data_IF_505585266501
#
_entry.id   IF_505585266501
#
_cell.length_a   1.000
_cell.length_b   1.000
_cell.length_c   1.000
_cell.angle_alpha   90.00
_cell.angle_beta   90.00
_cell.angle_gamma   90.00
#
_symmetry.space_group_name_H-M   'P 1'
#
loop_
_entity.id
_entity.type
_entity.pdbx_description
1 polymer ?
#
# COMPACT_ATOMS: atom_id res chain seq x y z
N UNK A 1 -18.31 -75.67 -0.31
CA UNK A 1 -18.68 -76.06 1.24
C UNK A 1 -19.00 -75.87 2.31
N UNK A 2 -20.38 -75.91 2.71
CA UNK A 2 -21.23 -75.02 4.03
C UNK A 2 -20.96 -73.59 4.09
N UNK A 3 -21.98 -72.91 3.55
CA UNK A 3 -23.68 -73.07 4.47
C UNK A 3 -23.56 -72.60 5.81
N UNK A 4 -23.95 -70.97 5.69
CA UNK A 4 -25.32 -70.48 6.35
C UNK A 4 -25.32 -70.79 8.33
N UNK A 5 -26.19 -69.95 9.01
CA UNK A 5 -26.97 -69.03 8.16
C UNK A 5 -26.98 -67.51 9.07
N UNK A 6 -28.21 -66.83 8.66
CA UNK A 6 -29.04 -65.72 8.71
C UNK A 6 -29.74 -66.16 10.10
N UNK A 7 -29.35 -65.00 11.26
CA UNK A 7 -30.39 -64.90 11.75
C UNK A 7 -31.08 -62.98 12.27
N UNK A 8 -32.38 -63.10 11.22
CA UNK A 8 -33.59 -62.19 11.31
C UNK A 8 -33.98 -61.66 13.00
N UNK A 9 -33.64 -60.51 13.37
CA UNK A 9 -34.59 -59.47 14.44
C UNK A 9 -35.38 -58.96 14.17
N UNK A 10 -36.60 -59.24 14.15
CA UNK A 10 -37.67 -57.72 14.02
C UNK A 10 -37.79 -57.18 14.93
N UNK A 11 -38.20 -55.76 14.28
CA UNK A 11 -38.62 -54.97 15.59
C UNK A 11 -40.39 -55.29 15.88
N UNK A 12 -40.59 -54.78 17.07
CA UNK A 12 -42.13 -54.62 17.61
C UNK A 12 -42.39 -53.10 17.11
N UNK A 13 -43.43 -52.77 16.96
CA UNK A 13 -44.33 -51.64 16.50
C UNK A 13 -44.69 -50.59 17.49
N UNK A 14 -44.82 -49.40 17.20
CA UNK A 14 -45.62 -48.12 17.94
C UNK A 14 -46.78 -48.99 18.00
N UNK A 15 -47.57 -49.14 19.06
CA UNK A 15 -48.82 -48.54 19.98
C UNK A 15 -48.88 -49.57 20.91
N UNK A 16 -49.04 -48.76 21.75
CA UNK A 16 -49.50 -49.10 23.32
C UNK A 16 -49.03 -48.76 24.95
N UNK A 17 -49.38 -47.22 24.75
CA UNK A 17 -49.38 -46.67 26.40
C UNK A 17 -49.61 -45.32 26.48
N UNK A 18 -51.17 -45.76 25.87
CA UNK A 18 -51.88 -44.43 26.25
C UNK A 18 -53.02 -45.06 27.41
N UNK A 19 -52.83 -44.44 29.07
CA UNK A 19 -54.22 -44.20 29.76
C UNK A 19 -53.68 -44.51 31.17
N UNK A 20 -53.91 -43.15 31.75
CA UNK A 20 -53.87 -42.94 32.87
C UNK A 20 -52.67 -42.54 33.90
N UNK A 21 -52.97 -41.45 34.11
CA UNK A 21 -53.34 -40.63 35.42
C UNK A 21 -54.09 -38.95 34.94
N UNK A 22 -55.09 -38.47 35.52
CA UNK A 22 -54.88 -37.18 35.63
C UNK A 22 -55.19 -36.77 37.19
N UNK A 23 -55.03 -35.35 37.34
CA UNK A 23 -54.99 -34.49 38.16
C UNK A 23 -53.77 -33.99 38.95
N UNK A 24 -53.94 -32.71 39.12
CA UNK A 24 -53.78 -31.81 40.28
C UNK A 24 -52.28 -31.26 40.03
N UNK A 25 -53.01 -29.53 39.99
CA UNK A 25 -51.64 -28.86 40.14
C UNK A 25 -51.81 -27.42 39.54
N UNK A 26 -52.53 -26.74 38.85
CA UNK A 26 -52.69 -25.08 38.32
C UNK A 26 -51.83 -24.70 38.87
N UNK A 27 -50.13 -24.41 38.57
CA UNK A 27 -49.67 -23.06 39.20
C UNK A 27 -49.02 -22.39 37.82
N UNK A 28 -49.78 -21.26 37.25
CA UNK A 28 -49.54 -20.18 37.03
C UNK A 28 -48.28 -20.24 36.22
N UNK A 29 -47.36 -20.34 36.30
CA UNK A 29 -46.11 -19.51 35.41
C UNK A 29 -46.63 -18.85 34.39
N UNK A 30 -46.81 -17.56 34.77
CA UNK A 30 -46.48 -16.31 33.54
C UNK A 30 -45.26 -15.94 33.32
N UNK A 31 -44.65 -16.29 32.26
CA UNK A 31 -43.59 -16.47 31.38
C UNK A 31 -43.15 -14.91 31.34
N UNK A 32 -42.67 -14.22 32.03
CA UNK A 32 -41.91 -13.20 31.76
C UNK A 32 -41.29 -13.22 30.87
N UNK A 33 -41.81 -12.93 29.66
CA UNK A 33 -40.68 -12.83 28.33
C UNK A 33 -40.09 -11.12 28.49
N UNK A 34 -38.80 -11.48 29.02
CA UNK A 34 -37.88 -10.65 28.23
C UNK A 34 -37.66 -10.56 26.77
N UNK A 35 -38.24 -9.76 26.56
CA UNK A 35 -37.33 -9.20 24.43
C UNK A 35 -36.30 -9.85 24.37
N UNK A 36 -36.36 -10.77 24.02
CA UNK A 36 -35.09 -11.37 23.18
C UNK A 36 -34.81 -10.35 22.30
N UNK A 37 -33.88 -9.26 22.43
CA UNK A 37 -33.52 -8.27 21.54
C UNK A 37 -32.75 -9.30 20.66
N UNK A 38 -33.28 -10.01 19.75
CA UNK A 38 -32.82 -10.40 18.15
C UNK A 38 -31.62 -9.16 17.78
N UNK A 39 -30.55 -9.36 18.22
CA UNK A 39 -30.25 -8.85 17.69
C UNK A 39 -29.54 -9.06 16.02
N UNK A 40 -30.27 -8.77 15.21
CA UNK A 40 -29.80 -9.37 13.77
C UNK A 40 -28.77 -9.41 13.86
N UNK A 41 -27.68 -9.57 12.95
CA UNK A 41 -26.08 -10.00 13.18
C UNK A 41 -26.17 -8.30 12.56
N UNK A 42 -25.52 -7.43 12.30
CA UNK A 42 -25.59 -6.18 11.75
C UNK A 42 -24.69 -6.84 10.50
N UNK A 43 -24.94 -6.31 9.11
CA UNK A 43 -24.64 -6.19 8.12
C UNK A 43 -22.76 -6.03 8.31
N UNK A 44 -21.94 -6.70 7.71
CA UNK A 44 -20.59 -6.52 7.97
C UNK A 44 -20.57 -4.85 6.81
N UNK A 45 -19.34 -4.10 7.34
CA UNK A 45 -19.19 -3.35 6.15
C UNK A 45 -17.80 -4.00 5.06
N UNK A 46 -18.33 -3.55 3.96
CA UNK A 46 -17.00 -4.14 2.96
C UNK A 46 -16.41 -3.39 2.52
N UNK A 47 -14.66 -3.24 2.45
CA UNK A 47 -14.09 -2.46 1.49
C UNK A 47 -13.42 -3.08 0.86
N UNK A 48 -13.05 -2.78 -0.38
CA UNK A 48 -12.34 -3.15 -1.60
C UNK A 48 -11.31 -3.05 -1.72
N UNK A 49 -10.19 -3.87 -1.56
CA UNK A 49 -8.91 -4.48 -1.93
C UNK A 49 -8.28 -4.55 -3.42
N UNK A 50 -7.99 -3.23 -3.87
CA UNK A 50 -7.81 -3.80 -4.91
C UNK A 50 -5.63 -3.57 -5.09
N UNK A 51 -4.99 -4.33 -5.95
CA UNK A 51 -3.44 -4.12 -6.13
C UNK A 51 -3.33 -5.79 -7.10
N UNK A 52 -1.86 -5.33 -7.72
CA UNK A 52 -1.42 -6.67 -8.17
C UNK A 52 -1.45 -7.52 -7.40
N UNK A 53 -1.30 -8.96 -7.49
CA UNK A 53 -1.14 -9.38 -6.96
C UNK A 53 -0.34 -10.63 -7.52
N UNK A 54 -0.36 -10.71 -8.78
CA UNK A 54 0.30 -11.60 -9.38
C UNK A 54 1.26 -10.93 -11.06
N UNK A 55 2.27 -11.01 -11.51
CA UNK A 55 3.40 -10.44 -12.49
C UNK A 55 4.24 -9.59 -11.01
N UNK A 56 4.74 -8.68 -12.21
CA UNK A 56 5.88 -8.05 -11.64
C UNK A 56 6.16 -7.50 -10.46
N UNK A 57 4.82 -6.73 -10.08
CA UNK A 57 4.59 -6.36 -8.86
C UNK A 57 3.43 -7.07 -7.60
N UNK A 58 3.58 -8.89 -7.65
CA UNK A 58 2.55 -8.74 -7.12
C UNK A 58 2.84 -9.52 -5.61
N UNK A 59 4.57 -9.26 -5.61
CA UNK A 59 4.63 -9.71 -4.00
C UNK A 59 4.70 -8.09 -3.29
N UNK A 60 4.88 -7.22 -3.89
CA UNK A 60 4.24 -5.35 -2.82
C UNK A 60 3.14 -6.25 -2.78
N UNK A 61 2.14 -6.27 -3.70
CA UNK A 61 0.39 -6.29 -3.58
C UNK A 61 -0.04 -7.40 -2.70
N UNK A 62 0.90 -8.26 -2.22
CA UNK A 62 0.98 -9.47 -0.97
C UNK A 62 1.15 -8.85 0.39
N UNK A 63 2.37 -8.10 0.01
CA UNK A 63 2.71 -7.57 1.51
C UNK A 63 1.06 -6.64 1.86
N UNK A 64 1.01 -6.14 0.97
CA UNK A 64 0.09 -4.63 1.27
C UNK A 64 -1.38 -5.41 1.32
N UNK A 65 -1.87 -6.45 1.22
CA UNK A 65 -2.94 -7.26 1.51
C UNK A 65 -2.80 -7.70 2.82
N UNK A 66 -1.55 -7.91 3.32
CA UNK A 66 -1.28 -8.70 4.90
C UNK A 66 -1.64 -7.64 5.62
N UNK A 67 -1.18 -6.19 5.36
CA UNK A 67 -1.60 -5.19 5.84
C UNK A 67 -2.72 -4.32 6.15
N UNK A 68 -3.62 -4.67 5.06
CA UNK A 68 -5.32 -4.41 5.02
C UNK A 68 -5.44 -5.64 6.06
N UNK A 69 -5.28 -6.73 6.40
CA UNK A 69 -5.85 -7.90 6.63
C UNK A 69 -5.53 -7.79 7.89
N UNK A 70 -4.66 -7.60 8.37
CA UNK A 70 -4.14 -7.19 10.12
C UNK A 70 -4.78 -5.78 10.50
N UNK A 71 -4.86 -4.89 9.86
CA UNK A 71 -5.34 -3.29 10.35
C UNK A 71 -7.74 -3.88 10.57
N UNK A 72 -7.68 -4.63 9.53
CA UNK A 72 -8.97 -4.83 9.62
C UNK A 72 -9.52 -6.01 10.74
N UNK A 73 -8.59 -6.96 11.07
CA UNK A 73 -8.56 -8.04 12.34
C UNK A 73 -8.42 -6.88 13.69
N UNK A 74 -7.67 -6.05 13.45
CA UNK A 74 -7.45 -5.04 15.07
C UNK A 74 -8.74 -4.28 15.18
N UNK A 75 -9.66 -4.04 14.25
CA UNK A 75 -10.47 -3.10 13.55
C UNK A 75 -11.74 -3.94 14.57
N UNK A 76 -11.72 -5.70 14.09
CA UNK A 76 -13.25 -5.69 14.63
C UNK A 76 -12.78 -6.92 15.50
N UNK A 77 -11.58 -6.78 16.46
CA UNK A 77 -11.22 -6.81 17.46
C UNK A 77 -11.89 -6.60 18.63
N UNK A 78 -11.46 -5.06 18.26
CA UNK A 78 -11.68 -3.75 19.52
C UNK A 78 -12.95 -3.41 18.64
N UNK A 79 -14.26 -3.98 18.36
CA UNK A 79 -15.42 -3.73 17.89
C UNK A 79 -16.16 -3.37 16.94
N UNK A 80 -15.37 -3.33 15.42
CA UNK A 80 -15.60 -3.00 14.73
C UNK A 80 -15.95 -1.38 14.51
N UNK A 81 -16.41 -0.97 13.46
CA UNK A 81 -16.60 0.52 13.09
C UNK A 81 -18.52 0.40 13.17
N UNK A 82 -19.37 1.54 14.03
CA UNK A 82 -20.63 1.91 14.00
C UNK A 82 -20.92 0.92 14.30
N UNK A 83 -20.55 -0.82 15.38
CA UNK A 83 -21.25 -1.23 16.01
C UNK A 83 -21.06 -2.32 14.81
N UNK A 84 -21.04 -2.63 13.52
CA UNK A 84 -20.66 -3.71 12.10
C UNK A 84 -19.26 -3.75 12.07
N UNK A 85 -19.01 -5.53 11.85
CA UNK A 85 -17.46 -5.90 11.41
C UNK A 85 -17.26 -5.42 9.84
N UNK A 86 -15.66 -5.22 9.92
CA UNK A 86 -15.62 -5.08 8.23
C UNK A 86 -15.05 -6.22 7.63
N UNK A 87 -15.09 -6.27 6.34
CA UNK A 87 -14.98 -7.42 5.65
C UNK A 87 -13.81 -6.34 4.50
N UNK A 88 -12.79 -7.16 4.10
CA UNK A 88 -12.49 -6.91 3.18
C UNK A 88 -12.51 -8.42 1.91
N UNK A 89 -13.17 -7.60 0.57
CA UNK A 89 -12.89 -8.33 -0.78
C UNK A 89 -11.95 -7.94 -1.49
N UNK A 90 -10.70 -8.78 -1.71
CA UNK A 90 -9.38 -8.33 -2.52
C UNK A 90 -9.78 -8.49 -3.68
N UNK A 91 -9.10 -8.49 -4.35
CA UNK A 91 -9.10 -8.55 -6.08
C UNK A 91 -7.60 -8.01 -6.80
N UNK A 92 -7.18 -9.07 -8.16
CA UNK A 92 -5.78 -8.63 -8.64
C UNK A 92 -6.56 -7.68 -9.62
N UNK A 93 -5.86 -6.71 -9.34
CA UNK A 93 -5.83 -6.08 -10.61
C UNK A 93 -4.90 -6.35 -11.86
N UNK A 94 -4.40 -7.19 -12.01
CA UNK A 94 -3.42 -7.43 -12.88
C UNK A 94 -3.02 -6.40 -14.09
N UNK A 95 -3.99 -5.60 -14.98
CA UNK A 95 -4.09 -4.63 -15.51
C UNK A 95 -4.92 -3.21 -15.45
N UNK A 96 -4.68 -2.16 -16.37
CA UNK A 96 -5.59 -1.41 -16.34
C UNK A 96 -7.11 -1.73 -16.39
N UNK A 97 -7.10 -2.65 -17.31
CA UNK A 97 -8.65 -2.72 -18.04
C UNK A 97 -8.94 -3.96 -16.89
N UNK A 98 -8.33 -4.80 -16.26
CA UNK A 98 -9.00 -5.79 -14.97
C UNK A 98 -9.24 -5.09 -14.20
N UNK A 99 -8.57 -3.57 -13.81
CA UNK A 99 -8.72 -2.92 -12.42
C UNK A 99 -9.81 -2.43 -12.70
N UNK A 100 -10.76 -1.36 -14.17
CA UNK A 100 -12.00 -1.14 -14.16
C UNK A 100 -13.29 -2.43 -13.96
N UNK A 101 -12.78 -3.57 -14.34
CA UNK A 101 -13.79 -4.51 -14.41
C UNK A 101 -14.00 -5.12 -12.72
N UNK A 102 -12.77 -5.11 -12.42
CA UNK A 102 -12.70 -5.33 -10.68
C UNK A 102 -13.51 -3.81 -9.56
N UNK A 103 -13.20 -2.71 -9.97
CA UNK A 103 -13.56 -1.57 -9.57
C UNK A 103 -15.57 -1.80 -9.62
N UNK A 104 -15.74 -2.26 -11.27
CA UNK A 104 -16.98 -2.43 -11.52
C UNK A 104 -17.90 -3.33 -9.90
N UNK A 105 -17.07 -4.44 -10.34
CA UNK A 105 -17.51 -5.74 -9.27
C UNK A 105 -17.81 -5.18 -7.94
N UNK A 106 -16.89 -4.36 -7.79
CA UNK A 106 -16.83 -4.23 -6.06
C UNK A 106 -18.04 -3.57 -5.81
N UNK A 107 -17.72 -2.62 -6.53
CA UNK A 107 -19.04 -1.07 -6.13
C UNK A 107 -20.30 -1.59 -6.24
N UNK A 108 -20.27 -2.18 -7.84
CA UNK A 108 -21.84 -2.35 -8.30
C UNK A 108 -22.43 -3.64 -7.40
N UNK A 109 -22.03 -4.54 -7.36
CA UNK A 109 -22.26 -5.35 -7.13
C UNK A 109 -22.22 -5.99 -5.54
N UNK A 110 -20.58 -5.91 -4.82
CA UNK A 110 -20.17 -6.08 -3.98
C UNK A 110 -20.82 -5.57 -2.63
N UNK A 111 -21.26 -4.36 -3.16
CA UNK A 111 -21.34 -3.21 -2.68
C UNK A 111 -20.38 -2.39 -1.32
N UNK A 112 -19.21 -2.53 -1.72
CA UNK A 112 -18.02 -1.74 -1.02
C UNK A 112 -18.15 -0.58 -0.97
N UNK A 113 -17.57 0.23 0.37
CA UNK A 113 -18.30 1.45 0.53
C UNK A 113 -16.95 2.67 0.38
N UNK A 114 -15.48 1.87 0.39
CA UNK A 114 -14.35 2.30 -0.16
C UNK A 114 -13.15 1.65 -0.72
N UNK A 115 -12.83 2.02 -1.80
CA UNK A 115 -11.51 1.05 -2.66
C UNK A 115 -10.13 1.48 -1.56
N UNK A 116 -9.35 0.63 -1.60
CA UNK A 116 -7.80 0.49 -1.07
C UNK A 116 -6.38 -0.16 -1.91
N UNK A 117 -6.03 0.45 -1.82
CA UNK A 117 -4.31 -0.47 -2.85
C UNK A 117 -3.82 0.71 -4.16
N UNK A 118 -3.67 -0.23 -4.61
CA UNK A 118 -2.65 -0.43 -6.28
C UNK A 118 -1.76 0.21 -5.80
N UNK A 119 -0.78 -0.47 -6.88
CA UNK A 119 0.58 -0.06 -6.84
C UNK A 119 1.14 0.57 -8.32
N UNK A 120 0.36 0.04 -9.29
CA UNK A 120 0.48 -0.05 -10.70
C UNK A 120 -0.36 2.09 -11.13
N UNK A 121 0.67 3.07 -11.63
CA UNK A 121 0.08 4.06 -11.75
C UNK A 121 -0.60 3.75 -12.94
N UNK A 122 -0.35 3.16 -14.18
CA UNK A 122 -1.65 2.88 -14.69
C UNK A 122 -2.91 2.40 -14.61
N UNK A 123 -2.80 1.44 -13.52
CA UNK A 123 -4.19 1.04 -13.35
C UNK A 123 -4.81 1.74 -12.08
N UNK A 124 -3.97 2.73 -11.21
CA UNK A 124 -4.57 3.49 -10.33
C UNK A 124 -5.12 4.74 -11.00
N UNK A 125 -4.88 5.28 -12.26
CA UNK A 125 -5.35 6.21 -13.16
C UNK A 125 -6.81 5.78 -13.52
N UNK A 126 -7.04 4.15 -13.66
CA UNK A 126 -7.36 3.55 -14.49
C UNK A 126 -8.90 3.72 -13.59
N UNK A 127 -8.68 2.99 -12.26
CA UNK A 127 -9.38 2.98 -10.85
C UNK A 127 -9.92 4.73 -10.60
N UNK A 128 -8.91 5.05 -10.90
CA UNK A 128 -9.38 6.55 -10.35
C UNK A 128 -10.78 7.69 -10.66
N UNK A 129 -10.62 7.15 -12.30
CA UNK A 129 -11.52 7.73 -13.03
C UNK A 129 -13.06 6.88 -12.92
N UNK A 130 -12.81 5.56 -12.74
CA UNK A 130 -13.91 4.69 -11.87
C UNK A 130 -14.47 5.33 -10.77
N UNK A 131 -13.51 5.68 -9.98
CA UNK A 131 -14.21 6.09 -8.31
C UNK A 131 -14.48 7.37 -8.50
N UNK A 132 -14.38 8.53 -9.23
CA UNK A 132 -15.34 9.43 -9.72
C UNK A 132 -16.44 9.01 -10.24
N UNK A 133 -16.84 8.10 -11.69
CA UNK A 133 -17.72 7.98 -12.08
C UNK A 133 -19.15 7.45 -11.14
N UNK A 134 -18.21 6.53 -9.99
CA UNK A 134 -18.96 5.41 -9.26
C UNK A 134 -19.18 6.19 -7.77
N UNK A 135 -18.74 7.73 -7.71
CA UNK A 135 -18.76 8.79 -5.92
C UNK A 135 -18.13 7.43 -5.24
N UNK A 136 -17.55 6.85 -5.30
CA UNK A 136 -16.94 5.62 -4.51
C UNK A 136 -15.24 6.29 -3.56
N UNK A 137 -15.03 6.49 -2.83
CA UNK A 137 -13.53 6.69 -2.07
C UNK A 137 -12.43 6.09 -2.47
N UNK A 138 -11.13 6.06 -3.22
CA UNK A 138 -10.43 5.45 -3.49
C UNK A 138 -9.21 5.46 -2.61
N UNK A 139 -8.55 5.17 -2.00
CA UNK A 139 -7.45 5.56 -0.90
C UNK A 139 -6.21 4.44 -2.01
N UNK A 140 -5.43 5.71 -2.60
CA UNK A 140 -4.09 4.88 -3.17
C UNK A 140 -3.18 5.04 -2.07
N UNK A 141 -2.62 3.38 -2.24
CA UNK A 141 -1.66 3.28 -0.66
C UNK A 141 -0.06 2.73 -1.76
N UNK A 142 0.15 3.05 -3.24
CA UNK A 142 0.83 2.22 -3.76
C UNK A 142 1.76 2.75 -5.21
N UNK A 143 0.93 3.34 -5.55
CA UNK A 143 0.80 4.27 -6.69
C UNK A 143 1.47 5.72 -6.80
N UNK A 144 2.70 5.88 -7.64
CA UNK A 144 3.18 7.32 -7.63
C UNK A 144 3.49 8.57 -8.13
N UNK A 145 2.59 8.06 -9.43
CA UNK A 145 2.84 8.93 -10.35
C UNK A 145 2.16 10.42 -10.11
N UNK A 146 2.77 11.29 -10.23
CA UNK A 146 2.32 13.05 -10.11
C UNK A 146 1.27 13.23 -10.79
N UNK A 147 1.37 12.39 -12.44
CA UNK A 147 -0.39 12.48 -12.98
C UNK A 147 -1.84 12.31 -11.82
N UNK A 148 -2.06 11.57 -11.26
CA UNK A 148 -3.01 10.99 -10.09
C UNK A 148 -2.77 12.22 -9.17
N UNK A 149 -2.27 12.99 -8.99
CA UNK A 149 -2.46 14.60 -8.26
C UNK A 149 -2.76 15.85 -8.73
N UNK A 150 -2.12 15.46 -10.46
CA UNK A 150 -2.31 16.54 -11.18
C UNK A 150 -3.48 16.28 -11.86
N UNK A 151 -3.07 16.37 -13.02
CA UNK A 151 -4.28 16.25 -14.34
C UNK A 151 -5.55 15.72 -14.27
N UNK A 152 -5.44 14.54 -13.55
CA UNK A 152 -6.29 12.80 -13.33
C UNK A 152 -6.44 13.21 -11.70
N UNK A 153 -6.55 14.79 -11.03
CA UNK A 153 -7.23 14.42 -9.93
C UNK A 153 -8.28 14.73 -9.67
N UNK A 154 -9.22 14.08 -9.10
CA UNK A 154 -10.21 14.14 -8.75
C UNK A 154 -10.75 13.97 -7.20
N UNK A 155 -12.13 14.27 -6.69
CA UNK A 155 -12.77 14.74 -5.18
C UNK A 155 -12.94 13.44 -4.35
N UNK A 156 -12.70 12.46 -5.12
CA UNK A 156 -13.24 10.78 -4.98
C UNK A 156 -11.64 10.20 -4.29
N UNK A 157 -10.74 10.65 -4.60
CA UNK A 157 -9.35 9.69 -4.19
C UNK A 157 -8.07 10.85 -3.92
N UNK A 158 -7.86 9.02 -2.64
CA UNK A 158 -7.03 10.43 -1.68
C UNK A 158 -5.72 9.73 -1.63
N UNK A 159 -4.60 10.06 -1.32
CA UNK A 159 -3.10 9.68 -1.85
C UNK A 159 -2.32 9.63 -0.26
N UNK A 160 -2.55 8.21 0.22
CA UNK A 160 -1.61 7.79 1.25
C UNK A 160 -0.35 7.64 0.65
N UNK A 161 -0.22 6.93 -0.70
CA UNK A 161 1.52 6.87 -1.07
C UNK A 161 1.99 8.39 -1.21
N UNK A 162 3.22 8.20 -1.01
CA UNK A 162 4.21 9.33 -1.63
C UNK A 162 3.97 9.23 -3.14
N UNK A 163 4.51 10.60 -3.63
CA UNK A 163 4.15 10.74 -5.24
C UNK A 163 6.12 10.82 -5.91
N UNK A 164 6.21 11.05 -6.77
CA UNK A 164 7.55 11.11 -7.74
C UNK A 164 8.00 12.02 -7.63
N UNK A 165 7.35 13.50 -7.30
CA UNK A 165 8.08 14.59 -6.76
C UNK A 165 8.31 14.74 -5.38
N UNK A 166 7.80 14.07 -4.19
CA UNK A 166 8.29 13.79 -2.90
C UNK A 166 9.23 12.97 -2.91
N UNK A 167 9.42 11.47 -3.81
CA UNK A 167 10.78 10.79 -3.57
C UNK A 167 11.89 11.48 -4.50
N UNK A 168 11.26 12.21 -5.47
CA UNK A 168 12.87 12.89 -6.15
C UNK A 168 12.94 13.88 -5.03
N UNK A 169 12.21 15.03 -4.45
CA UNK A 169 13.15 15.92 -3.71
C UNK A 169 13.38 15.39 -2.26
N UNK A 170 12.94 14.24 -1.86
CA UNK A 170 13.54 13.54 -0.73
C UNK A 170 14.79 13.47 -0.67
N UNK A 171 15.50 12.33 -1.19
CA UNK A 171 16.83 12.11 -2.28
C UNK A 171 17.46 13.09 -2.37
N UNK A 172 17.15 13.85 -3.25
CA UNK A 172 17.80 15.30 -3.96
C UNK A 172 17.82 16.46 -3.20
N UNK A 173 16.90 16.39 -1.55
CA UNK A 173 17.34 17.56 -0.62
C UNK A 173 19.13 16.69 0.17
N UNK A 174 18.79 15.86 0.56
CA UNK A 174 20.12 14.80 0.76
C UNK A 174 21.67 15.43 -0.11
N UNK A 175 20.95 14.95 -1.13
CA UNK A 175 22.07 15.07 -2.22
C UNK A 175 22.82 16.29 -2.55
N UNK A 176 21.85 17.24 -2.62
CA UNK A 176 22.35 18.90 -2.49
C UNK A 176 22.96 19.29 -1.54
N UNK A 177 22.55 18.89 -0.33
CA UNK A 177 23.24 19.23 0.91
C UNK A 177 24.64 18.81 0.92
N UNK A 178 24.88 17.41 0.11
CA UNK A 178 26.03 16.62 -0.10
C UNK A 178 27.45 17.20 -1.11
N UNK A 179 26.79 18.20 -1.98
CA UNK A 179 27.38 18.98 -3.05
C UNK A 179 27.32 17.98 -4.44
N UNK A 180 26.20 16.92 -4.10
CA UNK A 180 26.35 15.67 -5.59
C UNK A 180 25.16 15.86 -6.96
N UNK A 181 24.69 16.87 -7.00
CA UNK A 181 23.99 16.85 -8.16
C UNK A 181 24.18 18.53 -8.68
N UNK A 182 25.18 19.49 -8.45
CA UNK A 182 25.62 20.56 -9.16
C UNK A 182 26.83 19.97 -9.81
N UNK A 183 26.34 19.93 -11.42
CA UNK A 183 27.70 19.16 -12.35
C UNK A 183 27.07 17.98 -12.66
N UNK A 184 26.46 17.16 -11.77
CA UNK A 184 26.16 16.08 -11.84
C UNK A 184 25.64 15.38 -13.36
N UNK A 185 26.42 14.46 -13.67
CA UNK A 185 25.46 13.25 -15.02
C UNK A 185 25.01 12.27 -14.28
N UNK A 186 23.71 12.46 -14.93
CA UNK A 186 22.87 10.74 -14.43
C UNK A 186 22.66 10.31 -15.71
N UNK A 187 22.91 9.13 -15.54
CA UNK A 187 22.10 8.08 -16.57
C UNK A 187 20.78 7.67 -16.07
N UNK A 188 19.50 7.53 -16.60
CA UNK A 188 18.64 7.01 -16.29
C UNK A 188 17.71 5.77 -16.79
N UNK A 189 17.44 4.29 -15.78
CA UNK A 189 16.57 3.61 -16.48
C UNK A 189 15.42 3.28 -16.21
N UNK A 190 14.68 3.35 -16.74
CA UNK A 190 13.49 3.96 -16.72
C UNK A 190 12.13 3.15 -17.06
N UNK A 191 11.49 2.61 -16.39
CA UNK A 191 10.12 1.60 -16.87
C UNK A 191 8.93 2.09 -17.62
N UNK A 192 9.42 1.20 -18.66
CA UNK A 192 8.57 2.08 -19.84
C UNK A 192 6.62 1.96 -19.64
N UNK A 193 6.54 2.59 -18.27
CA UNK A 193 4.88 2.72 -18.30
C UNK A 193 5.11 3.67 -17.35
N UNK A 194 3.68 4.08 -17.39
CA UNK A 194 3.21 5.49 -16.66
C UNK A 194 3.74 6.14 -15.75
N UNK A 195 4.09 5.47 -14.55
CA UNK A 195 5.59 5.39 -13.60
C UNK A 195 6.38 5.99 -13.75
N UNK A 196 7.40 5.21 -14.70
CA UNK A 196 8.39 5.45 -14.91
C UNK A 196 8.62 6.81 -15.76
N UNK A 197 7.45 7.17 -17.07
CA UNK A 197 7.58 8.04 -17.57
C UNK A 197 7.45 9.36 -16.64
N UNK A 198 6.59 9.78 -15.69
CA UNK A 198 6.26 10.45 -14.70
C UNK A 198 7.55 10.45 -13.57
N UNK A 199 7.93 9.32 -13.34
CA UNK A 199 8.90 9.85 -12.65
C UNK A 199 10.63 10.28 -13.27
N UNK A 200 10.88 9.92 -14.50
CA UNK A 200 11.87 10.01 -15.46
C UNK A 200 11.52 11.74 -15.70
N UNK A 201 10.40 12.60 -16.31
CA UNK A 201 9.94 13.32 -15.78
C UNK A 201 10.11 14.26 -15.12
N UNK A 202 9.62 14.29 -13.46
CA UNK A 202 9.96 14.91 -12.65
C UNK A 202 11.37 15.00 -11.91
N UNK A 203 12.30 13.72 -12.12
CA UNK A 203 13.98 13.48 -11.62
C UNK A 203 14.50 14.50 -12.76
N UNK A 204 14.23 14.72 -13.74
CA UNK A 204 15.08 15.75 -14.81
C UNK A 204 14.53 16.93 -14.53
N UNK A 205 13.44 17.45 -15.04
CA UNK A 205 13.33 18.65 -13.90
C UNK A 205 14.02 19.06 -12.78
N UNK A 206 13.71 18.46 -11.46
CA UNK A 206 14.44 18.33 -10.45
C UNK A 206 16.11 18.83 -11.04
N UNK A 207 16.75 18.12 -11.29
CA UNK A 207 18.12 17.56 -12.04
C UNK A 207 18.76 18.81 -12.47
N UNK A 208 17.92 19.50 -13.51
CA UNK A 208 18.14 20.71 -14.40
C UNK A 208 17.95 21.83 -13.17
N UNK A 209 17.03 21.93 -12.60
CA UNK A 209 16.75 23.38 -11.82
C UNK A 209 17.80 23.29 -10.76
N UNK A 210 18.26 22.17 -10.60
CA UNK A 210 19.51 22.42 -9.04
C UNK A 210 20.92 22.14 -10.21
N UNK A 211 21.15 22.04 -11.31
CA UNK A 211 22.24 22.41 -12.08
C UNK A 211 22.82 21.09 -12.31
N UNK A 212 22.29 19.98 -12.42
CA UNK A 212 22.41 18.63 -12.39
C UNK A 212 22.06 18.55 -13.97
N UNK A 213 22.12 17.12 -14.69
CA UNK A 213 21.89 16.94 -16.05
C UNK A 213 21.55 15.35 -16.58
N UNK A 214 20.87 14.66 -17.32
CA UNK A 214 20.60 13.74 -17.91
C UNK A 214 21.68 13.26 -18.86
N UNK A 215 22.31 12.66 -19.07
CA UNK A 215 23.02 12.48 -20.08
C UNK A 215 22.88 11.20 -21.14
N UNK A 216 21.85 10.16 -20.67
CA UNK A 216 21.15 9.28 -21.30
C UNK A 216 19.85 8.88 -20.17
N UNK A 217 18.76 7.94 -21.13
CA UNK A 217 17.73 7.46 -20.51
C UNK A 217 17.58 6.36 -20.96
N UNK A 218 17.60 5.19 -20.61
CA UNK A 218 16.66 3.84 -21.55
C UNK A 218 15.59 3.56 -20.76
N UNK A 219 14.74 3.57 -21.61
CA UNK A 219 13.25 2.93 -21.60
C UNK A 219 13.28 1.43 -21.20
N UNK A 220 12.74 0.66 -20.24
CA UNK A 220 13.17 -0.32 -20.15
C UNK A 220 11.52 -1.15 -20.01
N UNK A 221 11.03 -2.11 -20.89
CA UNK A 221 9.94 -2.55 -21.29
C UNK A 221 9.82 -3.75 -19.66
N UNK A 222 8.59 -3.77 -18.88
CA UNK A 222 8.80 -4.69 -17.03
C UNK A 222 8.88 -5.90 -17.97
N UNK A 223 9.19 -6.77 -16.59
CA UNK A 223 9.05 -7.97 -17.14
C UNK A 223 10.43 -7.86 -17.85
N UNK A 224 11.33 -7.55 -18.09
CA UNK A 224 13.04 -7.48 -18.44
C UNK A 224 13.65 -8.55 -17.85
N UNK A 225 14.18 -9.58 -18.39
CA UNK A 225 14.87 -10.51 -17.72
C UNK A 225 16.64 -10.74 -18.06
N UNK A 226 16.88 -9.66 -18.59
CA UNK A 226 18.00 -9.44 -19.18
C UNK A 226 18.73 -8.00 -19.24
N UNK A 227 19.65 -7.49 -18.54
CA UNK A 227 19.75 -6.39 -18.15
C UNK A 227 21.05 -5.85 -18.83
N UNK A 228 22.31 -6.74 -19.69
CA UNK A 228 23.41 -7.01 -19.75
C UNK A 228 23.79 -5.67 -21.07
N UNK A 229 22.46 -5.24 -22.42
CA UNK A 229 22.91 -4.53 -23.05
C UNK A 229 22.57 -2.83 -22.45
N UNK A 230 21.88 -3.12 -21.18
CA UNK A 230 21.74 -1.80 -20.96
C UNK A 230 23.03 -1.49 -19.80
N UNK A 231 23.85 -2.15 -19.30
CA UNK A 231 24.86 -2.12 -18.02
C UNK A 231 26.27 -1.70 -18.98
N UNK A 232 25.76 -2.30 -20.44
CA UNK A 232 26.72 -2.07 -21.47
C UNK A 232 27.02 -0.47 -21.83
N UNK A 233 26.15 -0.19 -22.19
CA UNK A 233 25.63 1.52 -22.66
C UNK A 233 25.71 2.42 -21.01
N UNK A 234 25.57 2.35 -20.19
CA UNK A 234 25.51 2.97 -18.93
C UNK A 234 27.37 2.81 -18.51
N UNK A 235 27.90 1.71 -19.13
CA UNK A 235 29.32 1.58 -18.84
C UNK A 235 30.14 2.60 -20.21
N UNK A 236 29.67 2.88 -21.16
CA UNK A 236 30.37 3.68 -21.88
C UNK A 236 30.02 4.99 -21.54
N UNK A 237 28.97 5.50 -20.99
CA UNK A 237 28.13 6.71 -21.19
C UNK A 237 29.09 7.28 -19.49
N UNK A 238 29.77 6.87 -18.92
CA UNK A 238 30.29 6.81 -17.38
C UNK A 238 29.42 7.80 -16.60
N UNK A 239 28.78 7.47 -16.31
CA UNK A 239 27.52 8.93 -15.46
C UNK A 239 28.37 9.11 -14.03
N UNK A 240 27.50 10.22 -13.29
CA UNK A 240 28.32 10.35 -11.90
C UNK A 240 27.50 9.36 -10.82
N UNK A 241 25.95 9.22 -11.44
CA UNK A 241 25.01 8.45 -11.04
C UNK A 241 24.37 7.61 -11.95
N UNK A 242 23.93 6.38 -11.54
CA UNK A 242 22.67 5.78 -12.02
C UNK A 242 21.44 6.07 -11.03
N UNK A 243 20.79 6.66 -11.53
CA UNK A 243 19.16 6.54 -11.13
C UNK A 243 18.32 5.68 -11.76
N UNK A 244 17.70 4.75 -10.83
CA UNK A 244 17.21 3.46 -11.24
C UNK A 244 15.27 4.21 -11.05
N UNK A 245 14.80 4.11 -12.05
CA UNK A 245 13.44 4.34 -12.33
C UNK A 245 12.65 3.20 -12.15
N UNK A 246 13.22 1.76 -11.71
CA UNK A 246 12.64 0.82 -12.10
C UNK A 246 11.79 0.36 -10.80
N UNK A 247 10.73 -0.75 -10.83
CA UNK A 247 10.02 -1.44 -9.61
C UNK A 247 9.79 -3.09 -9.93
N UNK A 248 9.59 -3.11 -8.59
CA UNK A 248 9.26 -4.94 -7.83
C UNK A 248 10.40 -5.40 -8.77
N UNK A 249 9.81 -6.81 -9.34
CA UNK A 249 10.65 -7.34 -10.08
C UNK A 249 12.06 -7.15 -10.83
N UNK A 250 11.98 -6.23 -11.63
CA UNK A 250 12.86 -5.42 -12.79
C UNK A 250 13.33 -4.99 -12.06
N UNK A 251 13.38 -3.95 -10.92
CA UNK A 251 14.38 -3.21 -10.13
C UNK A 251 15.78 -4.52 -9.60
N UNK A 252 14.66 -5.81 -8.76
CA UNK A 252 15.87 -6.71 -8.44
C UNK A 252 16.50 -7.27 -9.47
N UNK A 253 16.10 -7.69 -10.42
CA UNK A 253 16.76 -8.28 -11.58
C UNK A 253 18.05 -7.19 -11.81
N UNK A 254 17.51 -6.02 -12.22
CA UNK A 254 18.73 -4.84 -12.47
C UNK A 254 19.74 -4.51 -11.46
N UNK A 255 19.46 -4.47 -9.95
CA UNK A 255 20.29 -4.60 -9.11
C UNK A 255 21.51 -5.81 -8.88
N UNK A 256 20.58 -7.06 -9.13
CA UNK A 256 21.42 -8.40 -9.24
C UNK A 256 22.76 -8.29 -10.27
N UNK A 257 21.97 -8.15 -11.28
CA UNK A 257 22.82 -8.21 -12.46
C UNK A 257 23.88 -6.81 -12.75
N UNK A 258 23.53 -5.87 -12.07
CA UNK A 258 24.22 -4.69 -12.10
C UNK A 258 25.85 -4.82 -11.27
N UNK A 259 25.58 -5.69 -10.05
CA UNK A 259 26.44 -6.21 -9.03
C UNK A 259 28.06 -7.11 -9.97
N UNK A 260 27.20 -7.77 -11.10
CA UNK A 260 27.82 -8.59 -11.29
C UNK A 260 28.80 -7.91 -12.09
N UNK A 261 28.75 -6.58 -13.00
CA UNK A 261 29.51 -6.16 -13.49
C UNK A 261 30.55 -5.26 -12.60
N UNK A 262 30.83 -5.17 -11.78
CA UNK A 262 31.40 -4.46 -10.58
C UNK A 262 31.64 -3.05 -11.24
N UNK A 263 30.85 -2.17 -11.61
CA UNK A 263 30.99 -0.94 -11.96
C UNK A 263 30.90 0.02 -10.92
N UNK A 264 31.91 1.43 -11.27
CA UNK A 264 32.30 2.27 -10.02
C UNK A 264 30.74 3.26 -9.87
N UNK A 265 30.18 3.12 -10.84
CA UNK A 265 28.99 4.30 -10.78
C UNK A 265 28.25 4.26 -9.74
N UNK A 266 27.58 4.80 -8.61
CA UNK A 266 26.44 4.89 -7.60
C UNK A 266 25.76 4.78 -8.10
N UNK A 267 24.90 4.02 -7.56
CA UNK A 267 23.26 3.72 -7.58
C UNK A 267 22.80 4.94 -6.81
N UNK A 268 21.39 5.88 -7.14
CA UNK A 268 20.64 6.77 -6.55
C UNK A 268 19.41 6.37 -7.55
N UNK A 269 18.21 6.94 -7.07
CA UNK A 269 16.90 7.29 -7.32
C UNK A 269 15.56 6.62 -7.04
N UNK A 270 14.93 6.56 -7.76
CA UNK A 270 13.72 6.06 -7.92
C UNK A 270 12.61 5.91 -6.84
N UNK A 271 11.89 4.94 -6.83
CA UNK A 271 11.12 4.76 -5.63
C UNK A 271 12.00 3.66 -5.05
N UNK A 272 11.91 3.48 -3.56
CA UNK A 272 12.25 2.56 -2.73
C UNK A 272 11.54 1.98 -2.38
N UNK A 273 10.72 0.65 -2.83
CA UNK A 273 10.12 -0.20 -2.00
C UNK A 273 11.27 -1.41 -1.49
N UNK A 274 10.49 -1.46 -0.47
CA UNK A 274 11.90 -2.16 0.17
C UNK A 274 11.94 -3.70 0.22
N UNK A 275 10.77 -4.81 -0.16
CA UNK A 275 10.82 -5.88 -1.13
C UNK A 275 11.99 -6.66 -2.24
N UNK A 276 11.99 -5.85 -3.23
CA UNK A 276 13.15 -5.69 -3.95
C UNK A 276 13.63 -5.73 -4.01
N UNK A 277 14.82 -5.04 -2.46
CA UNK A 277 15.53 -4.79 -1.95
C UNK A 277 16.12 -6.00 -1.32
N UNK A 278 15.51 -6.44 -0.33
CA UNK A 278 15.62 -7.69 0.53
C UNK A 278 15.39 -8.68 -0.77
N UNK A 279 15.06 -8.69 -1.78
CA UNK A 279 15.22 -9.96 -2.66
C UNK A 279 16.59 -9.66 -3.71
N UNK A 280 16.94 -8.52 -3.96
CA UNK A 280 18.23 -8.31 -4.50
C UNK A 280 19.63 -8.88 -3.43
N UNK A 281 19.32 -8.47 -1.95
CA UNK A 281 20.52 -8.78 -0.49
C UNK A 281 21.17 -7.44 -1.28
N UNK A 282 21.83 -7.46 0.48
CA UNK A 282 22.72 -6.45 0.76
C UNK A 282 23.92 -6.31 -0.27
N UNK A 283 24.69 -7.44 -0.48
CA UNK A 283 25.50 -7.64 -1.61
C UNK A 283 25.50 -6.85 -3.12
N UNK A 284 23.97 -6.37 -3.08
CA UNK A 284 23.44 -5.75 -4.56
C UNK A 284 23.41 -4.49 -4.39
N UNK A 285 23.58 -3.58 -3.21
CA UNK A 285 23.10 -2.50 -2.69
C UNK A 285 24.31 -1.55 -2.18
N UNK A 286 24.37 -0.56 -2.46
CA UNK A 286 25.12 0.66 -1.93
C UNK A 286 24.60 2.26 -2.12
N UNK A 287 25.29 3.31 -1.01
CA UNK A 287 24.93 4.40 -1.11
C UNK A 287 23.71 4.62 -0.70
N UNK A 288 23.01 5.59 -0.40
CA UNK A 288 21.86 6.14 0.12
C UNK A 288 20.55 6.32 -1.06
N UNK A 289 19.15 6.18 -0.55
CA UNK A 289 17.76 5.96 -0.71
C UNK A 289 16.91 6.77 0.05
N UNK A 290 15.87 7.21 -0.71
CA UNK A 290 14.71 7.27 0.05
C UNK A 290 13.16 6.33 0.32
N UNK A 291 13.22 6.14 1.89
CA UNK A 291 12.08 5.69 1.80
C UNK A 291 10.85 6.41 2.77
N UNK A 292 9.78 5.72 2.12
CA UNK A 292 8.29 6.48 2.77
C UNK A 292 8.34 5.92 3.98
N UNK A 293 8.37 4.82 4.23
CA UNK A 293 8.60 4.10 5.68
C UNK A 293 9.66 2.82 5.71
N UNK A 294 9.90 2.48 7.00
CA UNK A 294 11.02 1.59 6.91
C UNK A 294 10.60 1.00 8.38
N UNK A 295 10.93 -0.34 8.26
CA UNK A 295 10.35 -1.19 9.32
C UNK A 295 10.96 -1.08 11.13
N UNK A 296 12.14 -0.43 10.76
CA UNK A 296 13.24 -0.30 12.18
C UNK A 296 12.70 1.33 12.81
N UNK A 297 11.82 2.14 11.62
CA UNK A 297 11.41 3.22 12.22
C UNK A 297 11.34 3.48 14.25
N UNK A 298 11.96 4.20 14.21
CA UNK A 298 12.11 4.24 15.95
C UNK A 298 10.55 5.00 16.36
N UNK A 299 9.63 4.90 16.00
CA UNK A 299 8.22 5.38 16.46
C UNK A 299 7.76 4.59 17.15
N UNK A 300 7.09 4.66 18.60
CA UNK A 300 6.64 3.75 19.30
C UNK A 300 5.16 2.89 18.62
N UNK A 301 4.72 3.31 18.02
CA UNK A 301 3.41 2.92 16.61
C UNK A 301 3.99 2.04 15.68
N UNK A 302 5.30 2.54 15.01
CA UNK A 302 5.79 1.59 13.89
C UNK A 302 6.57 0.35 14.68
N UNK A 303 7.37 0.40 15.73
CA UNK A 303 7.23 -0.45 16.11
C UNK A 303 6.55 -1.68 16.39
N UNK A 304 5.66 -0.89 17.35
CA UNK A 304 4.64 -1.98 17.76
C UNK A 304 4.17 -2.64 16.23
N UNK A 305 3.71 -1.75 15.08
CA UNK A 305 3.03 -2.84 13.92
C UNK A 305 4.27 -3.46 13.44
N UNK A 306 5.16 -3.40 13.18
CA UNK A 306 6.23 -4.66 13.13
C UNK A 306 6.63 -5.47 13.83
N UNK A 307 6.18 -5.07 15.21
CA UNK A 307 6.20 -6.67 15.95
C UNK A 307 4.90 -7.34 15.66
N UNK A 308 3.34 -7.06 15.39
CA UNK A 308 2.81 -8.07 15.61
C UNK A 308 2.60 -8.21 14.13
N UNK A 309 2.80 -7.33 12.78
CA UNK A 309 3.53 -7.92 11.81
C UNK A 309 4.16 -8.95 11.26
N UNK A 310 5.27 -8.77 12.15
CA UNK A 310 6.02 -10.26 11.88
C UNK A 310 6.06 -11.21 12.81
N UNK A 311 5.15 -11.40 13.58
CA UNK A 311 4.72 -12.62 14.48
C UNK A 311 3.58 -13.36 13.72
N UNK A 312 2.97 -12.57 12.88
CA UNK A 312 1.56 -13.10 12.16
C UNK A 312 2.22 -13.70 10.60
N UNK A 313 3.08 -13.34 10.33
CA UNK A 313 3.19 -13.51 8.79
C UNK A 313 4.78 -13.67 8.16
N UNK A 314 5.64 -13.86 9.78
CA UNK A 314 7.00 -14.24 9.36
C UNK A 314 8.20 -13.98 9.11
N UNK A 315 7.57 -12.26 8.76
CA UNK A 315 9.13 -11.27 8.16
C UNK A 315 8.53 -9.77 8.68
N UNK A 316 9.07 -8.77 8.59
CA UNK A 316 8.17 -7.07 8.81
C UNK A 316 7.98 -6.51 7.59
N UNK A 317 6.80 -5.87 7.86
CA UNK A 317 6.21 -5.19 7.01
C UNK A 317 7.59 -4.34 6.23
N UNK A 318 6.82 -3.72 4.78
CA UNK A 318 7.26 -2.91 4.22
C UNK A 318 6.48 -1.90 4.02
N UNK A 319 6.72 -1.08 3.34
CA UNK A 319 6.11 0.22 2.74
C UNK A 319 4.85 0.08 2.14
N UNK A 320 4.28 -0.89 1.30
CA UNK A 320 2.58 -1.24 0.99
C UNK A 320 1.99 -1.56 1.99
N UNK A 321 2.53 -2.60 2.92
CA UNK A 321 2.18 -3.41 4.04
C UNK A 321 1.38 -2.04 4.99
N UNK A 322 2.96 -1.36 5.30
CA UNK A 322 2.34 -0.21 6.11
C UNK A 322 1.48 0.70 5.43
N UNK A 323 1.23 1.23 3.54
CA UNK A 323 0.28 1.80 3.36
C UNK A 323 -0.76 1.60 3.91
N UNK A 324 -1.34 0.30 3.11
CA UNK A 324 -2.71 -0.48 2.94
C UNK A 324 -2.94 -0.25 4.54
N UNK A 325 -2.05 -0.33 5.87
CA UNK A 325 -2.55 -0.66 6.97
C UNK A 325 -3.10 0.34 7.27
N UNK A 326 -2.55 1.78 7.30
CA UNK A 326 -2.66 3.08 7.46
C UNK A 326 -4.17 3.11 6.92
N UNK A 327 -4.40 2.87 5.43
CA UNK A 327 -5.49 3.43 4.68
C UNK A 327 -6.54 2.53 5.39
N UNK A 328 -6.64 1.56 5.77
CA UNK A 328 -7.76 0.77 6.60
C UNK A 328 -7.99 1.51 7.82
N UNK A 329 -7.25 1.84 8.23
CA UNK A 329 -7.06 2.59 9.72
C UNK A 329 -7.84 3.90 9.72
N UNK A 330 -7.46 4.82 8.49
CA UNK A 330 -8.14 6.42 8.37
C UNK A 330 -9.13 6.01 7.33
N UNK A 331 -9.87 5.26 6.96
CA UNK A 331 -11.13 4.74 6.34
C UNK A 331 -12.13 4.50 7.37
N UNK A 332 -11.37 3.92 8.50
CA UNK A 332 -12.55 3.20 9.99
C UNK A 332 -12.38 4.66 10.56
N UNK A 333 -11.76 5.28 11.04
CA UNK A 333 -11.63 6.35 11.60
C UNK A 333 -12.92 7.23 10.91
N UNK A 334 -12.59 7.56 9.75
CA UNK A 334 -13.34 8.55 8.88
C UNK A 334 -15.22 7.93 8.82
N UNK A 335 -15.06 7.11 8.76
CA UNK A 335 -16.47 6.52 9.18
C UNK A 335 -17.11 6.47 10.84
N UNK A 336 -16.21 6.41 11.76
CA UNK A 336 -16.39 6.50 13.13
C UNK A 336 -17.00 8.18 13.63
N UNK A 337 -15.91 9.05 13.08
CA UNK A 337 -16.10 10.04 13.37
C UNK A 337 -17.51 10.90 12.64
N UNK A 338 -17.39 10.25 11.47
CA UNK A 338 -18.82 11.04 10.84
C UNK A 338 -19.88 10.17 11.35
N UNK A 339 -19.91 8.98 11.72
CA UNK A 339 -20.83 8.45 11.91
C UNK A 339 -21.82 7.87 10.98
N UNK A 340 -20.86 7.59 9.78
CA UNK A 340 -21.79 7.22 8.58
C UNK A 340 -20.48 6.25 7.61
N UNK A 341 -21.25 5.64 6.35
CA UNK A 341 -20.65 4.45 5.71
C UNK A 341 -20.98 5.80 4.11
N UNK A 342 -21.18 7.00 4.28
CA UNK A 342 -22.06 7.68 3.12
C UNK A 342 -20.69 8.10 2.39
N UNK A 343 -20.30 7.93 1.13
CA UNK A 343 -19.34 8.81 0.45
C UNK A 343 -19.16 10.04 0.87
N UNK A 344 -19.88 10.95 0.52
CA UNK A 344 -19.57 12.51 0.55
C UNK A 344 -19.32 12.83 1.71
N UNK A 345 -19.81 12.05 2.83
CA UNK A 345 -19.48 12.60 4.21
C UNK A 345 -18.12 12.55 4.75
N UNK A 346 -17.40 11.04 4.08
CA UNK A 346 -16.35 10.54 4.40
C UNK A 346 -15.46 11.75 4.08
N UNK A 347 -15.59 12.05 2.34
CA UNK A 347 -15.10 12.80 1.62
C UNK A 347 -15.07 14.21 2.46
N UNK A 348 -15.94 15.24 2.33
CA UNK A 348 -16.26 15.87 3.34
C UNK A 348 -15.25 15.99 4.83
N UNK A 349 -15.43 14.97 5.59
CA UNK A 349 -14.52 14.71 6.84
C UNK A 349 -12.94 14.63 6.56
N UNK A 350 -12.98 14.27 5.45
CA UNK A 350 -11.11 14.10 5.02
C UNK A 350 -10.51 15.43 4.63
N UNK A 351 -11.77 16.10 3.90
CA UNK A 351 -10.88 17.27 3.22
C UNK A 351 -11.06 18.74 4.56
N UNK A 352 -11.59 18.72 5.77
CA UNK A 352 -11.89 19.29 6.97
C UNK A 352 -10.42 19.74 7.46
N UNK A 353 -9.03 18.59 7.47
CA UNK A 353 -8.02 18.27 7.63
C UNK A 353 -8.10 17.63 9.23
N UNK A 354 -8.54 16.85 8.59
CA UNK A 354 -8.83 15.83 9.44
C UNK A 354 -7.50 14.83 9.67
N UNK A 355 -6.94 14.68 11.10
CA UNK A 355 -5.71 14.01 11.29
C UNK A 355 -5.08 12.65 11.65
N UNK A 356 -4.51 12.30 11.24
CA UNK A 356 -4.38 10.30 11.49
C UNK A 356 -3.40 10.33 11.94
N UNK A 357 -2.76 9.25 13.16
CA UNK A 357 -1.48 8.00 13.36
C UNK A 357 -1.67 7.65 11.89
N UNK A 358 -0.40 8.12 11.87
CA UNK A 358 0.32 6.98 10.19
C UNK A 358 1.70 6.68 10.53
N UNK A 359 2.00 6.01 11.95
CA UNK A 359 2.84 5.62 12.29
C UNK A 359 4.46 6.01 11.63
N UNK A 360 4.00 7.12 11.98
CA UNK A 360 5.19 8.18 11.81
C UNK A 360 4.99 9.01 12.97
N UNK A 361 6.40 9.80 12.91
CA UNK A 361 6.65 10.97 14.18
C UNK A 361 5.39 12.06 14.20
N UNK A 362 5.20 12.40 12.94
CA UNK A 362 3.98 13.43 12.58
C UNK A 362 3.19 12.70 12.47
N UNK A 363 1.97 13.43 12.96
CA UNK A 363 0.23 12.91 12.55
C UNK A 363 0.46 13.56 10.99
N UNK A 364 -0.56 12.42 10.06
CA UNK A 364 -1.01 12.71 8.40
C UNK A 364 -2.14 13.53 8.70
N UNK A 365 -1.88 14.56 7.42
CA UNK A 365 -3.01 15.07 7.02
C UNK A 365 -3.73 14.89 5.73
N UNK A 366 -4.10 14.95 5.25
CA UNK A 366 -4.73 15.23 3.53
C UNK A 366 -4.84 16.99 3.21
N UNK A 367 -4.03 16.98 2.40
CA UNK A 367 -4.15 18.54 1.66
C UNK A 367 -5.32 18.63 0.75
N UNK A 368 -6.21 19.30 0.84
CA UNK A 368 -7.38 20.28 0.63
C UNK A 368 -7.46 19.84 -1.11
N UNK A 369 -6.56 20.75 -1.46
CA UNK A 369 -6.70 20.92 -2.99
C UNK A 369 -5.65 19.99 -3.58
N UNK A 370 -5.59 18.98 -3.55
CA UNK A 370 -4.87 17.80 -4.13
C UNK A 370 -5.13 16.10 -3.53
N UNK A 371 -5.63 16.04 -2.13
CA UNK A 371 -5.84 14.91 -1.16
C UNK A 371 -4.83 14.68 -1.14
N UNK A 372 -3.17 14.77 -1.35
CA UNK A 372 -2.01 14.22 -1.13
C UNK A 372 -1.70 14.20 0.88
N UNK A 373 -1.72 12.92 1.18
CA UNK A 373 -1.44 12.86 2.36
C UNK A 373 -0.13 13.86 2.68
N UNK A 374 0.03 14.73 3.67
CA UNK A 374 0.90 15.53 4.32
C UNK A 374 2.06 14.37 5.12
N UNK A 375 2.57 14.33 5.17
CA UNK A 375 3.99 13.19 5.64
C UNK A 375 5.72 13.46 5.41
N UNK A 376 6.43 13.41 6.46
CA UNK A 376 7.88 13.35 6.15
C UNK A 376 8.41 11.30 5.60
N UNK A 377 9.17 11.78 4.74
CA UNK A 377 9.59 10.54 4.41
C UNK A 377 11.43 10.69 4.82
N UNK A 378 11.85 9.66 4.39
CA UNK A 378 13.33 9.17 5.54
C UNK A 378 14.28 8.61 4.09
N UNK A 379 15.51 9.78 3.91
CA UNK A 379 16.85 9.01 3.89
C UNK A 379 17.34 7.95 4.62
N UNK A 380 17.71 6.48 3.68
CA UNK A 380 18.19 5.72 4.63
C UNK A 380 19.60 5.68 4.07
N UNK A 381 20.46 4.31 4.23
CA UNK A 381 21.81 4.27 4.13
C UNK A 381 22.04 2.97 4.16
N UNK A 382 22.60 2.19 2.83
CA UNK A 382 22.63 0.60 3.30
C UNK A 382 23.78 0.56 4.46
N UNK A 383 23.34 -0.07 5.05
CA UNK A 383 24.45 -0.92 6.28
C UNK A 383 25.65 -1.12 5.77
N UNK A 384 26.64 -1.34 6.65
CA UNK A 384 28.00 -2.15 6.02
C UNK A 384 27.36 -3.49 6.65
N UNK A 385 27.98 -4.52 5.92
CA UNK A 385 27.75 -5.67 5.64
C UNK A 385 27.63 -6.83 7.15
N UNK A 386 28.93 -5.93 7.79
CA UNK A 386 29.43 -6.57 9.22
C UNK A 386 28.36 -6.02 10.09
N UNK A 387 27.45 -5.49 10.56
CA UNK A 387 26.10 -4.54 10.91
C UNK A 387 24.96 -5.54 10.79
N UNK A 388 24.96 -5.95 9.48
CA UNK A 388 23.46 -6.67 9.35
C UNK A 388 23.04 -8.02 10.11
N UNK A 389 21.67 -7.62 10.43
CA UNK A 389 21.29 -8.75 11.75
C UNK A 389 20.84 -10.19 10.75
N UNK A 390 19.51 -9.25 9.97
CA UNK A 390 19.24 -10.18 9.40
C UNK A 390 19.12 -9.71 7.45
N UNK A 391 18.50 -10.76 6.76
CA UNK A 391 18.37 -10.20 4.92
C UNK A 391 16.95 -9.23 5.33
N UNK A 392 16.57 -8.56 6.54
CA UNK A 392 15.46 -7.70 6.32
C UNK A 392 16.04 -6.43 6.61
N UNK A 393 17.22 -6.03 7.55
CA UNK A 393 18.12 -5.38 8.22
C UNK A 393 19.19 -4.89 7.60
N UNK A 394 18.77 -4.43 6.35
CA UNK A 394 19.71 -3.86 5.53
C UNK A 394 20.32 -2.56 4.99
N UNK A 395 19.00 -1.69 5.87
CA UNK A 395 19.43 -0.10 6.13
C UNK A 395 19.57 0.64 7.08
N UNK A 396 19.89 1.45 7.38
CA UNK A 396 19.95 2.83 8.51
C UNK A 396 18.94 3.94 7.98
N UNK A 397 18.40 4.23 8.95
CA UNK A 397 17.50 5.43 8.52
C UNK A 397 18.67 6.77 9.40
N UNK A 398 18.77 7.18 8.38
CA UNK A 398 19.60 8.88 8.38
C UNK A 398 18.83 9.70 9.04
N UNK A 399 18.14 10.67 8.41
CA UNK A 399 17.02 11.60 8.99
C UNK A 399 15.28 11.24 7.98
N UNK A 400 14.58 12.16 8.94
CA UNK A 400 13.30 12.38 8.06
C UNK A 400 13.89 13.50 7.44
N UNK A 401 12.18 13.90 6.19
CA UNK A 401 13.13 14.63 5.10
C UNK A 401 11.66 15.38 4.83
N UNK A 402 11.17 16.40 5.11
CA UNK A 402 11.62 17.11 5.66
C UNK A 402 11.80 17.22 7.49
N UNK A 403 12.84 17.68 7.66
CA UNK A 403 13.34 17.85 9.16
C UNK A 403 12.05 17.65 10.45
N UNK A 404 12.62 17.54 11.49
CA UNK A 404 11.09 17.68 12.61
C UNK A 404 10.19 18.75 13.24
N UNK A 405 11.10 20.23 12.42
CA UNK A 405 10.52 21.68 12.55
C UNK A 405 10.33 22.61 11.26
N UNK A 406 10.71 21.34 10.06
CA UNK A 406 10.14 21.97 8.62
C UNK A 406 8.34 21.50 8.58
N UNK A 407 8.41 22.56 7.00
CA UNK A 407 6.95 22.23 6.74
C UNK A 407 7.08 21.15 6.11
N UNK A 408 6.07 20.02 6.14
CA UNK A 408 5.95 18.88 5.35
C UNK A 408 5.12 19.26 3.58
N UNK A 409 5.44 20.26 3.32
CA UNK A 409 5.00 21.04 2.12
C UNK A 409 6.54 20.90 1.15
N UNK A 410 7.61 20.73 1.93
CA UNK A 410 8.84 20.97 1.42
C UNK A 410 9.19 19.85 0.38
N UNK A 411 8.83 18.76 0.53
CA UNK A 411 8.96 17.67 -0.43
C UNK A 411 7.83 17.40 -1.15
N UNK A 412 7.21 18.42 -1.25
CA UNK A 412 5.31 17.76 -2.01
C UNK A 412 5.53 19.00 -3.17
N UNK A 413 4.81 18.23 -4.16
CA UNK A 413 4.18 18.98 -5.65
C UNK A 413 3.81 20.58 -4.93
N UNK A 414 4.38 21.85 -5.64
CA UNK A 414 3.59 22.71 -5.41
C UNK A 414 2.38 23.59 -6.51
N UNK A 415 1.76 24.21 -6.50
CA UNK A 415 0.40 24.12 -7.32
C UNK A 415 0.90 24.64 -8.73
N UNK A 416 2.40 25.11 -8.80
CA UNK A 416 3.03 25.40 -9.90
C UNK A 416 3.55 24.03 -10.48
N UNK A 417 3.96 23.23 -9.96
CA UNK A 417 4.18 22.01 -10.60
C UNK A 417 3.02 21.17 -10.62
N UNK A 418 1.86 21.27 -10.36
CA UNK A 418 0.53 20.32 -10.16
C UNK A 418 -0.56 20.75 -11.02
N UNK A 419 -0.90 20.45 -11.75
CA UNK A 419 -1.95 21.22 -12.79
C UNK A 419 -3.62 20.51 -11.89
N UNK A 420 -3.70 20.25 -10.62
CA UNK A 420 -5.21 19.68 -10.46
C UNK A 420 -5.77 20.78 -10.30
N UNK A 421 -7.10 20.35 -10.79
CA UNK A 421 -8.19 21.07 -10.68
C UNK A 421 -8.99 20.20 -10.54
N UNK A 422 -9.34 20.26 -9.24
CA UNK A 422 -10.57 18.89 -8.33
C UNK A 422 -11.75 19.69 -8.99
N UNK A 423 -12.37 18.26 -9.32
CA UNK A 423 -13.31 18.13 -9.94
C UNK A 423 -14.86 17.44 -9.35
#
# INVERSE_FOLDING_TARGET
MNDKPRSTLRQPGRREALKKTAALGAAAIVPLGFPAIVRGQADTIKLGHLTPRTGFLGQLGEYGFRGSSLAVEEINTAGGVLGRKLEVIAEDSVNPQTAVTKVQKLVERDKVVALIGEISSASALAIAEQALRLKTPYFNTGANSDELRGKNCNRFMFHIEGCNTMYTKTIGTWQKAENKIKGAKWYMLTADYAFGHDLFRVSTRFLKENGGAVVANDMVPTNTPDYSAYIIKLRQAKPVFVYINLAGVDQTTFLKQYREYNLPFPLAGGVMDTVPFWAAGIDSLSGHWQSLWYHTLAVPGALAFTQRYSTKFGGPPDNQAWGDYVGMKIVAQAMAETKSTDPAKLVAYLEKGATFDILKARRGQFRAWDHQLLQEMYVVRVKDKAKVKDKWDIFDIVQPVPGANESLELIQPTMAENACKMA
#
